data_IF_846817010115
#
_entry.id   IF_846817010115
#
_cell.length_a   1.000
_cell.length_b   1.000
_cell.length_c   1.000
_cell.angle_alpha   90.00
_cell.angle_beta   90.00
_cell.angle_gamma   90.00
#
_symmetry.space_group_name_H-M   'P 1'
#
loop_
_entity.id
_entity.type
_entity.pdbx_description
1 polymer ?
#
# COMPACT_ATOMS: atom_id res chain seq x y z
N UNK A 1 2.13 -11.46 26.19
CA UNK A 1 1.78 -11.96 25.26
C UNK A 1 0.43 -10.77 24.46
N UNK A 2 -0.21 -9.93 25.27
CA UNK A 2 -1.12 -9.24 24.38
C UNK A 2 -0.37 -8.09 23.91
N UNK A 3 0.05 -7.89 23.43
CA UNK A 3 0.99 -6.67 22.84
C UNK A 3 1.33 -7.39 21.32
N UNK A 4 1.80 -8.63 21.03
CA UNK A 4 2.08 -9.83 19.88
C UNK A 4 0.54 -9.16 18.80
N UNK A 5 1.19 -8.76 17.79
CA UNK A 5 0.25 -8.79 16.38
C UNK A 5 0.87 -8.73 15.74
N UNK A 6 0.39 -9.32 14.21
CA UNK A 6 0.52 -9.82 13.53
C UNK A 6 -0.55 -9.80 12.28
N UNK A 7 -0.33 -9.47 11.07
CA UNK A 7 -1.18 -9.62 10.23
C UNK A 7 -0.82 -9.54 8.48
N UNK A 8 -1.39 -10.18 8.00
CA UNK A 8 -1.20 -11.20 6.60
C UNK A 8 -1.94 -10.23 5.60
N UNK A 9 -3.38 -10.74 5.69
CA UNK A 9 -4.55 -9.64 5.09
C UNK A 9 -5.51 -9.19 6.16
N UNK A 10 -6.34 -8.40 6.17
CA UNK A 10 -7.54 -7.77 6.45
C UNK A 10 -8.12 -6.61 6.07
N UNK A 11 -9.17 -6.24 6.77
CA UNK A 11 -9.93 -5.03 6.08
C UNK A 11 -8.82 -3.73 6.09
N UNK A 12 -9.96 -2.95 4.92
CA UNK A 12 -9.38 -1.24 4.38
C UNK A 12 -9.82 -0.36 4.31
N UNK A 13 -9.80 0.54 4.58
CA UNK A 13 -10.45 1.86 4.37
C UNK A 13 -11.36 2.29 3.18
N UNK A 14 -12.21 2.88 3.01
CA UNK A 14 -13.02 3.30 1.71
C UNK A 14 -12.57 3.82 0.67
N UNK A 15 -12.14 4.69 1.48
CA UNK A 15 -11.61 6.11 0.40
C UNK A 15 -10.21 5.75 0.03
N UNK A 16 -9.10 5.73 0.80
CA UNK A 16 -8.00 5.24 0.76
C UNK A 16 -7.24 4.03 0.17
N UNK A 17 -8.21 3.25 0.16
CA UNK A 17 -8.03 1.31 -0.18
C UNK A 17 -6.94 1.11 0.82
N UNK A 18 -6.38 1.75 2.06
CA UNK A 18 -4.85 1.46 2.19
C UNK A 18 -5.60 0.37 4.21
N UNK A 19 -4.47 -0.32 4.54
CA UNK A 19 -5.02 -0.88 5.72
C UNK A 19 -5.45 -0.19 6.95
N UNK A 20 -6.15 -1.00 7.60
CA UNK A 20 -7.19 -0.20 8.97
C UNK A 20 -5.94 -0.98 9.61
N UNK A 21 -5.94 0.65 10.85
CA UNK A 21 -4.96 0.40 12.15
C UNK A 21 -5.65 -0.13 12.99
N UNK A 22 -4.58 -0.35 14.39
CA UNK A 22 -4.97 -0.84 15.35
C UNK A 22 -5.37 -2.32 15.20
N UNK A 23 -4.99 -2.69 16.63
CA UNK A 23 -5.33 -4.10 17.03
C UNK A 23 -6.77 -4.96 16.82
N UNK A 24 -6.95 -4.43 17.50
CA UNK A 24 -8.84 -4.67 17.60
C UNK A 24 -9.62 -4.47 15.88
N UNK A 25 -8.72 -3.83 14.93
CA UNK A 25 -9.69 -4.18 13.79
C UNK A 25 -8.54 -5.15 12.96
N UNK A 26 -7.87 -5.99 13.16
CA UNK A 26 -7.31 -6.51 12.54
C UNK A 26 -6.03 -5.79 11.82
N UNK A 27 -5.57 -4.79 12.70
CA UNK A 27 -4.94 -3.44 11.87
C UNK A 27 -3.56 -3.55 11.01
N UNK A 28 -3.39 -3.07 10.26
CA UNK A 28 -1.82 -3.28 9.26
C UNK A 28 -0.62 -1.78 10.57
N UNK A 29 0.46 -2.32 10.38
CA UNK A 29 1.91 -1.43 11.16
C UNK A 29 1.52 -0.30 10.17
N UNK A 30 1.98 0.92 11.02
CA UNK A 30 2.34 2.33 10.11
C UNK A 30 3.44 2.01 9.57
N UNK A 31 3.74 2.14 8.35
CA UNK A 31 5.01 3.28 7.60
C UNK A 31 5.19 4.38 7.55
N UNK A 32 6.00 5.26 8.40
CA UNK A 32 5.90 6.43 8.45
C UNK A 32 6.79 6.98 7.11
N UNK A 33 7.25 7.89 6.87
CA UNK A 33 8.06 8.96 6.64
C UNK A 33 9.52 8.35 6.78
N UNK A 34 9.62 8.64 8.06
CA UNK A 34 11.11 7.93 8.71
C UNK A 34 11.66 6.73 8.20
N UNK A 35 10.59 5.80 8.34
CA UNK A 35 11.01 4.53 7.71
C UNK A 35 10.74 4.24 6.34
N UNK A 36 10.42 5.51 5.59
CA UNK A 36 10.79 5.29 4.12
C UNK A 36 11.96 5.71 3.92
N UNK A 37 12.45 6.66 4.40
CA UNK A 37 13.82 7.16 4.42
C UNK A 37 15.16 6.14 5.24
N UNK A 38 14.51 5.31 5.98
CA UNK A 38 15.40 4.48 6.32
C UNK A 38 16.16 3.52 4.74
N UNK A 39 14.84 2.77 4.12
CA UNK A 39 14.87 2.04 3.14
C UNK A 39 15.63 2.75 1.54
N UNK A 40 15.20 4.14 1.70
CA UNK A 40 15.91 4.97 0.78
C UNK A 40 17.04 4.67 0.88
N UNK A 41 17.70 4.98 1.77
CA UNK A 41 19.36 5.23 2.35
C UNK A 41 20.19 3.67 2.31
N UNK A 42 19.19 2.51 2.47
CA UNK A 42 19.93 1.31 1.74
C UNK A 42 19.75 1.41 0.36
N UNK A 43 19.24 2.09 -0.44
CA UNK A 43 18.88 1.94 -2.13
C UNK A 43 17.98 0.87 -1.79
N UNK A 44 16.72 0.35 -0.89
CA UNK A 44 16.31 -1.11 -1.16
C UNK A 44 14.84 -0.61 -1.95
N UNK A 45 14.95 -0.30 -3.39
CA UNK A 45 13.70 0.84 -4.29
C UNK A 45 12.30 -0.37 -4.08
N UNK A 46 12.80 -1.97 -4.32
CA UNK A 46 11.36 -2.89 -4.69
C UNK A 46 11.11 -3.25 -3.25
N UNK A 47 11.81 -2.98 -1.82
CA UNK A 47 11.17 -3.25 -0.62
C UNK A 47 10.22 -1.98 -0.45
N UNK A 48 10.69 -1.00 -0.98
CA UNK A 48 10.04 0.15 -1.18
C UNK A 48 8.73 0.75 -1.56
N UNK A 49 8.69 0.27 -2.63
CA UNK A 49 7.89 0.55 -3.81
C UNK A 49 6.81 -0.83 -3.39
N UNK A 50 7.52 -2.18 -2.80
CA UNK A 50 6.12 -3.03 -2.34
C UNK A 50 5.62 -2.77 -1.21
N UNK A 51 5.70 -1.88 -0.49
CA UNK A 51 5.24 -1.20 0.61
C UNK A 51 4.28 0.18 0.53
N UNK A 52 4.98 0.60 -0.76
CA UNK A 52 4.04 1.68 -1.13
C UNK A 52 2.82 0.79 -2.00
N UNK A 53 2.82 0.23 -2.34
CA UNK A 53 1.82 -0.30 -3.58
C UNK A 53 1.12 -1.63 -3.45
N UNK A 54 1.55 -2.47 -3.64
CA UNK A 54 0.62 -4.09 -3.66
C UNK A 54 0.86 -4.55 -1.66
N UNK A 55 1.28 -3.82 -1.15
CA UNK A 55 1.31 -4.26 0.38
C UNK A 55 0.07 -3.41 0.84
N UNK A 56 -0.24 -2.29 0.35
CA UNK A 56 -0.83 -1.19 0.85
C UNK A 56 -2.24 -0.94 0.18
N UNK A 57 -2.25 -0.11 -0.61
CA UNK A 57 -3.23 0.48 -1.93
C UNK A 57 -3.26 -0.15 -3.19
N UNK A 58 -2.57 -0.67 -3.78
CA UNK A 58 -2.58 -1.01 -4.91
C UNK A 58 -3.65 -2.76 -5.35
N UNK A 59 -4.90 -1.82 -5.40
CA UNK A 59 -6.16 -2.87 -4.99
C UNK A 59 -6.18 -4.21 -5.69
N UNK A 60 -5.47 -3.75 -7.11
CA UNK A 60 -5.25 -4.69 -7.74
C UNK A 60 -4.48 -5.55 -8.26
N UNK A 61 -3.11 -4.91 -7.82
CA UNK A 61 -1.86 -5.75 -7.18
C UNK A 61 -1.44 -6.60 -6.15
N UNK A 62 -2.60 -6.08 -4.94
CA UNK A 62 -2.26 -7.00 -3.61
C UNK A 62 -2.64 -8.10 -3.95
N UNK A 63 -4.25 -8.33 -4.96
CA UNK A 63 -4.89 -9.70 -4.83
C UNK A 63 -4.02 -10.02 -6.07
N UNK A 64 -3.28 -9.95 -7.10
CA UNK A 64 -2.61 -10.73 -7.90
C UNK A 64 -1.49 -11.40 -6.89
N UNK A 65 -1.06 -10.54 -6.08
CA UNK A 65 0.52 -11.25 -5.01
C UNK A 65 -0.01 -12.07 -4.24
N UNK A 66 -1.22 -12.05 -3.57
CA UNK A 66 -1.67 -12.95 -2.77
C UNK A 66 -1.98 -13.93 -3.77
N UNK A 67 -2.57 -14.63 -4.86
CA UNK A 67 -2.74 -15.00 -5.67
C UNK A 67 -1.30 -15.97 -6.60
N UNK A 68 -0.39 -15.25 -6.51
CA UNK A 68 0.87 -15.64 -7.10
C UNK A 68 1.84 -15.95 -5.79
N UNK A 69 1.28 -15.68 -4.62
CA UNK A 69 2.40 -16.26 -3.50
C UNK A 69 1.76 -18.09 -3.52
N UNK A 70 0.48 -18.29 -3.16
CA UNK A 70 -0.17 -19.44 -2.94
C UNK A 70 0.17 -20.25 -4.38
N UNK A 71 0.55 -19.51 -5.71
CA UNK A 71 1.11 -21.05 -6.90
C UNK A 71 2.41 -20.92 -6.83
N UNK A 72 3.07 -20.06 -5.75
CA UNK A 72 4.40 -20.10 -6.06
C UNK A 72 5.42 -19.67 -6.79
N UNK A 73 4.50 -18.41 -7.70
CA UNK A 73 4.34 -17.77 -8.83
C UNK A 73 5.81 -16.40 -8.70
N UNK A 74 5.96 -15.75 -9.31
CA UNK A 74 6.73 -14.55 -9.19
C UNK A 74 5.83 -13.35 -8.85
N UNK A 75 6.29 -12.83 -8.24
CA UNK A 75 5.26 -11.04 -7.77
C UNK A 75 5.46 -10.38 -9.66
N UNK A 76 3.99 -9.72 -9.70
CA UNK A 76 4.16 -9.07 -10.84
C UNK A 76 4.47 -8.03 -10.34
N UNK A 77 4.94 -7.09 -11.55
CA UNK A 77 5.16 -5.30 -11.24
C UNK A 77 3.97 -4.42 -10.55
N UNK A 78 4.09 -3.79 -9.70
CA UNK A 78 3.33 -3.23 -9.32
C UNK A 78 2.75 -1.68 -10.08
N UNK A 79 1.18 -1.44 -9.64
CA UNK A 79 0.15 -0.59 -10.49
C UNK A 79 0.22 1.00 -9.81
N UNK A 80 -0.57 1.92 -10.25
CA UNK A 80 -0.42 3.25 -9.58
C UNK A 80 -1.35 2.71 -8.16
N UNK A 81 -0.98 3.51 -7.04
CA UNK A 81 -1.38 3.52 -5.68
C UNK A 81 -3.03 4.30 -5.57
N UNK A 82 -4.08 3.48 -5.54
CA UNK A 82 -5.24 4.39 -5.48
C UNK A 82 -5.03 5.79 -4.39
N UNK A 83 -4.30 6.11 -3.36
CA UNK A 83 -3.90 7.00 -3.02
C UNK A 83 -3.45 7.94 -3.85
N UNK A 84 -2.66 7.68 -4.78
CA UNK A 84 -2.09 8.65 -6.08
C UNK A 84 -3.62 8.98 -6.79
N UNK A 85 -4.21 8.13 -7.01
CA UNK A 85 -5.98 8.16 -7.74
C UNK A 85 -6.76 9.52 -6.72
N UNK A 86 -6.89 9.33 -5.64
CA UNK A 86 -7.61 9.85 -4.43
C UNK A 86 -7.12 11.40 -4.91
N UNK A 87 -5.54 11.69 -4.65
CA UNK A 87 -5.22 12.83 -4.63
C UNK A 87 -5.67 13.85 -5.95
N UNK A 88 -5.49 12.91 -7.39
CA UNK A 88 -5.98 13.57 -8.26
C UNK A 88 -7.28 14.14 -8.43
N UNK A 89 -7.75 13.16 -7.67
CA UNK A 89 -9.82 13.42 -7.67
C UNK A 89 -9.64 14.72 -6.79
N UNK A 90 -9.18 14.58 -5.84
CA UNK A 90 -8.96 16.11 -4.62
C UNK A 90 -8.64 17.07 -5.31
N UNK A 91 -7.81 17.13 -6.06
CA UNK A 91 -7.07 18.33 -6.95
C UNK A 91 -8.10 18.92 -8.05
N UNK A 92 -8.79 17.88 -8.47
CA UNK A 92 -10.15 18.37 -9.98
C UNK A 92 -10.88 18.14 -9.25
N UNK A 93 -11.14 18.31 -7.84
CA UNK A 93 -12.55 18.96 -7.06
C UNK A 93 -12.09 20.35 -6.69
N UNK A 94 -10.80 20.84 -7.04
CA UNK A 94 -10.23 22.29 -6.65
C UNK A 94 -10.42 22.64 -7.89
N UNK A 95 -10.74 22.42 -9.16
CA UNK A 95 -9.99 22.85 -10.55
C UNK A 95 -9.10 22.88 -10.80
N UNK A 96 -8.14 21.99 -10.46
CA UNK A 96 -7.07 21.87 -11.37
C UNK A 96 -7.01 20.55 -11.92
N UNK A 97 -6.45 21.17 -13.08
CA UNK A 97 -6.62 19.80 -14.20
C UNK A 97 -5.17 18.89 -14.14
N UNK A 98 -5.05 17.89 -13.62
CA UNK A 98 -4.34 17.13 -13.61
C UNK A 98 -3.93 15.67 -14.76
N UNK A 99 -3.01 16.00 -15.20
CA UNK A 99 -2.98 14.64 -16.35
C UNK A 99 -1.25 14.03 -16.07
N UNK A 100 -1.82 12.89 -16.22
CA UNK A 100 -0.40 12.01 -16.26
C UNK A 100 -0.02 11.75 -17.95
N UNK A 101 1.05 12.20 -17.87
CA UNK A 101 1.41 11.85 -19.61
C UNK A 101 2.36 10.68 -19.95
#
# INVERSE_FOLDING_TARGET
DDKIHARSIGPYSLITQQPLGGKAQFGGQRFGEMEVWALEAYGASHILQEILTVKSDDVAGRTKVYDAIVKGQNIMDPNIPESFNVLIKELQGLGLDIKIN
#
